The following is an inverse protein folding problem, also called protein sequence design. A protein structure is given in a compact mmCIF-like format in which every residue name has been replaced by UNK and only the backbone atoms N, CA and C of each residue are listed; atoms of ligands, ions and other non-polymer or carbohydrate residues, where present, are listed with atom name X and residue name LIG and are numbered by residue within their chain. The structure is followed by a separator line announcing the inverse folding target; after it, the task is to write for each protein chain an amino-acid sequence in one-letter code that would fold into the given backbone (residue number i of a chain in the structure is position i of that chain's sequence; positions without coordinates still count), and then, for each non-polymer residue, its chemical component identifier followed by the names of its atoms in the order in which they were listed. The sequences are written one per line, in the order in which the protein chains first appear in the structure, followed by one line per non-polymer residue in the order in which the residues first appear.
data_IF_946249448753
#
_entry.id   IF_946249448753
#
_cell.length_a   1.000
_cell.length_b   1.000
_cell.length_c   1.000
_cell.angle_alpha   90.00
_cell.angle_beta   90.00
_cell.angle_gamma   90.00
#
_symmetry.space_group_name_H-M   'P 1'
#
loop_
_entity.id
_entity.type
_entity.pdbx_description
1 polymer ?
#
# COMPACT_ATOMS: atom_id res chain seq x y z
N UNK A 1 -0.27 -43.00 27.77
CA UNK A 1 -1.18 -42.09 27.73
C UNK A 1 -1.05 -40.82 27.81
N UNK A 2 -0.53 -40.16 26.78
CA UNK A 2 -1.30 -38.29 26.15
C UNK A 2 -0.90 -37.40 27.41
N UNK A 3 0.36 -36.88 27.45
CA UNK A 3 -0.20 -35.40 28.52
C UNK A 3 -0.09 -34.55 26.90
N UNK A 4 -1.68 -33.98 27.51
CA UNK A 4 -1.87 -32.77 26.43
C UNK A 4 -1.57 -31.24 26.67
N UNK A 5 -0.63 -31.02 26.12
CA UNK A 5 0.38 -29.57 26.31
C UNK A 5 0.07 -28.63 25.38
N UNK A 6 -1.20 -28.51 25.66
CA UNK A 6 -1.91 -27.29 24.84
C UNK A 6 -1.43 -26.05 24.94
N UNK A 7 -0.77 -25.44 24.38
CA UNK A 7 -0.20 -24.00 24.62
C UNK A 7 -1.48 -23.24 24.24
N UNK A 8 -1.85 -22.44 25.27
CA UNK A 8 -3.17 -21.42 25.17
C UNK A 8 -2.29 -20.69 26.22
N UNK A 9 -1.40 -19.96 24.91
CA UNK A 9 -0.89 -18.15 25.74
C UNK A 9 -2.22 -17.42 25.32
N UNK A 10 -2.90 -17.57 26.54
CA UNK A 10 -3.68 -15.66 26.40
C UNK A 10 -2.85 -14.80 27.21
N UNK A 11 -1.46 -14.42 26.25
CA UNK A 11 -1.07 -12.90 26.59
C UNK A 11 -1.96 -11.99 25.80
N UNK A 12 -1.83 -10.39 26.05
CA UNK A 12 -1.86 -9.45 25.13
C UNK A 12 -0.69 -9.95 23.86
N UNK A 13 -1.28 -10.48 22.68
CA UNK A 13 -0.59 -10.33 21.72
C UNK A 13 0.59 -8.98 21.28
N UNK A 14 1.65 -8.72 21.90
CA UNK A 14 2.27 -7.77 21.39
C UNK A 14 3.11 -8.50 19.82
N UNK A 15 1.82 -7.43 19.19
CA UNK A 15 2.51 -8.01 17.89
C UNK A 15 3.67 -6.82 17.69
N UNK A 16 4.58 -7.16 17.54
CA UNK A 16 5.49 -5.92 17.00
C UNK A 16 4.85 -4.59 16.28
N UNK A 17 4.99 -3.51 16.24
CA UNK A 17 4.47 -2.60 14.92
C UNK A 17 5.06 -2.98 13.74
N UNK A 18 4.15 -3.58 13.07
CA UNK A 18 4.37 -4.03 11.71
C UNK A 18 5.22 -3.01 10.73
N UNK A 19 6.66 -3.09 10.67
CA UNK A 19 7.53 -2.74 10.06
C UNK A 19 6.84 -2.16 8.64
N UNK A 20 6.54 -0.67 8.41
CA UNK A 20 6.11 -0.39 7.39
C UNK A 20 6.51 -0.55 5.98
N UNK A 21 5.41 -0.78 5.15
CA UNK A 21 5.85 -1.29 4.07
C UNK A 21 4.74 -0.86 3.05
N UNK A 22 4.96 -0.38 1.35
CA UNK A 22 3.91 -0.39 0.86
C UNK A 22 4.50 -1.24 -0.54
N UNK A 23 3.31 -1.41 -1.55
CA UNK A 23 3.43 -2.93 -2.34
C UNK A 23 2.51 -2.53 -3.31
N UNK A 24 3.32 -2.86 -4.77
CA UNK A 24 2.84 -2.43 -6.03
C UNK A 24 2.38 -3.69 -6.38
N UNK A 25 0.84 -3.80 -7.07
CA UNK A 25 0.61 -5.38 -7.80
C UNK A 25 0.32 -4.49 -9.40
N UNK A 26 0.91 -5.56 -10.60
CA UNK A 26 0.32 -5.43 -11.70
C UNK A 26 -0.57 -6.49 -11.97
N UNK A 27 -1.12 -6.38 -12.98
CA UNK A 27 -2.06 -7.32 -13.72
C UNK A 27 -0.89 -8.41 -14.81
N UNK A 28 -1.22 -9.35 -15.05
CA UNK A 28 -0.90 -10.22 -16.40
C UNK A 28 -1.83 -10.88 -16.84
N UNK A 29 -1.90 -12.09 -17.94
CA UNK A 29 -3.20 -12.36 -18.66
C UNK A 29 -4.79 -12.72 -17.55
N UNK A 30 -4.35 -12.62 -16.65
CA UNK A 30 -5.42 -12.40 -14.99
C UNK A 30 -5.24 -12.22 -13.85
N UNK A 31 -3.87 -12.46 -13.46
CA UNK A 31 -3.17 -12.81 -12.14
C UNK A 31 -2.53 -11.54 -11.95
N UNK A 32 -2.96 -10.94 -10.43
CA UNK A 32 -2.31 -10.14 -10.00
C UNK A 32 -0.55 -10.75 -9.26
N UNK A 33 -0.08 -10.22 -9.70
CA UNK A 33 1.86 -9.84 -9.02
C UNK A 33 2.38 -8.81 -8.68
N UNK A 34 2.59 -9.10 -7.17
CA UNK A 34 3.36 -8.16 -6.16
C UNK A 34 4.73 -7.56 -6.88
N UNK A 35 4.72 -5.99 -7.61
CA UNK A 35 6.43 -6.04 -8.04
C UNK A 35 7.35 -6.30 -6.79
N UNK A 36 8.58 -6.69 -7.28
CA UNK A 36 9.65 -7.08 -6.39
C UNK A 36 10.85 -5.77 -6.35
N UNK A 37 11.87 -6.07 -5.83
CA UNK A 37 12.48 -4.62 -5.31
C UNK A 37 12.73 -3.40 -5.82
N UNK A 38 11.10 -2.92 -4.86
CA UNK A 38 10.52 -1.84 -5.35
C UNK A 38 11.76 -1.25 -3.90
N UNK A 39 12.29 0.23 -4.67
CA UNK A 39 13.57 1.09 -3.93
C UNK A 39 12.63 1.27 -3.13
N UNK A 40 13.17 1.99 -1.44
CA UNK A 40 12.65 1.94 -0.55
C UNK A 40 11.19 1.76 0.29
N UNK A 41 10.41 0.70 -0.11
CA UNK A 41 9.45 0.02 0.02
C UNK A 41 8.96 0.65 1.65
N UNK A 42 10.23 0.44 2.46
CA UNK A 42 9.66 0.16 4.02
C UNK A 42 10.10 1.83 4.60
N UNK A 43 10.35 2.60 3.74
CA UNK A 43 11.16 3.84 4.23
C UNK A 43 9.72 4.98 4.04
N UNK A 44 10.29 5.94 4.65
CA UNK A 44 9.38 7.26 4.95
C UNK A 44 9.63 8.48 3.02
N UNK A 45 9.36 9.32 2.67
CA UNK A 45 9.71 10.12 2.03
C UNK A 45 9.24 9.84 0.41
N UNK A 46 9.69 10.89 -0.14
CA UNK A 46 9.39 10.27 -1.67
C UNK A 46 10.73 9.63 -2.26
N UNK A 47 10.07 8.45 -3.28
CA UNK A 47 10.93 7.42 -3.61
C UNK A 47 10.56 7.25 -5.39
N UNK A 48 11.54 6.96 -6.29
CA UNK A 48 11.00 7.01 -7.59
C UNK A 48 11.24 5.12 -7.76
N UNK A 49 10.46 5.10 -8.65
CA UNK A 49 10.34 3.46 -9.52
C UNK A 49 12.02 3.89 -10.38
N UNK A 50 12.27 2.68 -10.25
CA UNK A 50 13.84 2.84 -11.42
C UNK A 50 13.30 2.62 -12.55
N UNK A 51 11.55 1.79 -13.45
CA UNK A 51 11.26 2.02 -14.39
C UNK A 51 9.45 2.52 -14.14
N UNK A 52 9.28 3.49 -14.76
CA UNK A 52 7.98 3.39 -14.55
C UNK A 52 6.97 1.87 -14.88
N UNK A 53 6.45 1.15 -14.35
CA UNK A 53 5.97 0.38 -13.78
C UNK A 53 4.13 0.50 -14.19
N UNK A 54 3.75 0.02 -14.68
CA UNK A 54 2.11 -0.75 -14.81
C UNK A 54 1.72 -1.58 -13.67
N UNK A 55 0.80 -0.37 -12.58
CA UNK A 55 0.94 -0.29 -11.74
C UNK A 55 -1.58 -1.01 -11.51
N UNK A 56 -2.00 -1.89 -11.27
CA UNK A 56 -2.92 -2.08 -10.97
C UNK A 56 -3.76 -1.90 -9.77
N UNK A 57 -2.99 -2.38 -8.55
CA UNK A 57 -3.28 -2.11 -7.15
C UNK A 57 -2.50 -1.69 -6.50
N UNK A 58 -2.58 -0.44 -5.37
CA UNK A 58 -1.68 -0.42 -4.25
C UNK A 58 -2.16 -1.09 -2.76
N UNK A 59 -0.71 -1.42 -1.99
CA UNK A 59 -1.51 -1.88 -0.49
C UNK A 59 0.11 -1.35 0.13
N UNK A 60 -0.76 -0.60 1.29
CA UNK A 60 0.00 -0.10 2.32
C UNK A 60 -0.05 -0.72 3.70
N UNK A 61 0.86 -0.79 4.45
CA UNK A 61 1.13 -1.19 5.83
C UNK A 61 1.81 -0.42 6.77
N UNK A 62 1.55 0.11 8.03
CA UNK A 62 2.67 0.92 8.72
C UNK A 62 3.14 2.32 8.74
N UNK A 63 2.68 2.55 7.56
CA UNK A 63 2.31 4.25 7.10
C UNK A 63 1.01 4.79 7.50
N UNK A 64 1.07 5.94 7.66
CA UNK A 64 0.20 6.76 8.29
C UNK A 64 -0.60 7.09 6.47
N UNK A 65 -0.35 7.48 5.62
CA UNK A 65 -0.54 7.84 4.63
C UNK A 65 0.43 7.89 3.52
N UNK A 66 0.11 7.34 2.15
CA UNK A 66 1.22 7.53 1.09
C UNK A 66 0.46 7.75 -0.23
N UNK A 67 1.07 8.40 -1.15
CA UNK A 67 0.35 9.01 -2.10
C UNK A 67 1.38 8.35 -3.35
N UNK A 68 0.68 8.17 -4.38
CA UNK A 68 1.34 7.66 -5.70
C UNK A 68 1.45 8.37 -7.07
N UNK A 69 2.31 8.97 -7.69
CA UNK A 69 2.55 9.87 -8.77
C UNK A 69 2.88 9.48 -9.94
N UNK A 70 2.35 9.96 -10.85
CA UNK A 70 2.47 9.60 -12.44
C UNK A 70 4.28 9.87 -12.79
N UNK A 71 4.55 11.28 -12.62
CA UNK A 71 5.98 11.34 -12.72
C UNK A 71 6.26 11.16 -11.42
N UNK A 72 8.09 11.18 -12.03
CA UNK A 72 9.02 11.19 -11.26
C UNK A 72 9.06 12.05 -10.05
N UNK A 73 9.91 12.08 -8.85
CA UNK A 73 10.07 13.02 -8.07
C UNK A 73 9.37 13.50 -7.15
N UNK A 74 7.67 12.81 -6.82
CA UNK A 74 7.07 13.14 -6.87
C UNK A 74 6.24 14.18 -6.92
N UNK A 75 6.36 14.92 -8.38
CA UNK A 75 5.85 15.58 -8.99
C UNK A 75 4.27 16.47 -8.28
N UNK A 76 3.99 17.88 -7.92
CA UNK A 76 2.87 17.97 -7.74
C UNK A 76 2.09 18.19 -8.90
N UNK A 77 0.62 17.74 -8.43
CA UNK A 77 -0.37 18.06 -9.38
C UNK A 77 -0.20 16.60 -10.40
N UNK A 78 0.57 15.49 -10.08
CA UNK A 78 1.03 14.21 -10.71
C UNK A 78 0.38 13.44 -9.63
N UNK A 79 -0.51 13.53 -8.73
CA UNK A 79 -0.76 12.59 -7.90
C UNK A 79 -1.80 11.37 -8.81
N UNK A 80 -2.06 10.37 -8.35
CA UNK A 80 -3.09 9.33 -8.81
C UNK A 80 -4.33 9.69 -7.83
N UNK A 81 -5.65 9.39 -8.08
CA UNK A 81 -6.81 9.34 -7.43
C UNK A 81 -6.63 7.98 -7.41
N UNK A 82 -7.03 7.38 -6.63
CA UNK A 82 -7.28 6.01 -5.80
C UNK A 82 -8.82 5.84 -4.88
N UNK A 83 -9.39 4.51 -4.88
CA UNK A 83 -10.70 4.03 -4.36
C UNK A 83 -10.58 2.71 -3.56
N UNK A 84 -11.31 3.16 -3.02
CA UNK A 84 -11.18 1.48 -2.35
C UNK A 84 -12.20 0.47 -2.93
N UNK A 85 -12.36 -0.58 -3.23
CA UNK A 85 -13.21 -0.95 -4.06
C UNK A 85 -14.51 -1.81 -2.76
N UNK A 86 -15.20 -1.59 -2.92
CA UNK A 86 -16.62 -2.03 -2.37
C UNK A 86 -17.15 -1.31 -0.85
N UNK A 87 -18.41 -1.88 -0.38
CA UNK A 87 -18.24 -0.71 0.97
C UNK A 87 -17.13 -0.94 2.04
N UNK A 88 -17.50 -0.17 2.72
CA UNK A 88 -16.04 0.11 3.85
C UNK A 88 -17.25 1.18 4.86
N UNK A 89 -16.66 0.84 6.33
CA UNK A 89 -17.15 1.43 7.50
C UNK A 89 -16.25 2.63 7.55
N UNK A 90 -14.87 2.57 7.03
CA UNK A 90 -13.96 3.69 7.02
C UNK A 90 -13.93 4.69 6.46
N UNK A 91 -14.09 6.15 7.32
CA UNK A 91 -14.48 7.38 6.29
C UNK A 91 -13.25 7.54 5.35
N UNK A 92 -11.95 7.61 5.81
CA UNK A 92 -10.98 7.25 5.28
C UNK A 92 -10.77 6.64 3.87
N UNK A 93 -11.51 5.96 4.08
CA UNK A 93 -11.74 5.04 2.59
C UNK A 93 -13.09 4.81 1.90
N UNK A 94 -13.82 5.93 2.23
CA UNK A 94 -15.04 6.65 1.42
C UNK A 94 -14.94 7.29 0.14
N UNK A 95 -14.87 6.75 -0.89
CA UNK A 95 -14.93 7.68 -2.49
C UNK A 95 -13.01 7.59 -2.70
N UNK A 96 -12.94 8.77 -3.64
CA UNK A 96 -11.81 8.70 -4.40
C UNK A 96 -10.63 9.57 -3.52
N UNK A 97 -9.61 9.39 -3.71
CA UNK A 97 -8.80 10.25 -2.61
C UNK A 97 -7.25 9.56 -3.44
N UNK A 98 -6.11 11.31 -3.27
CA UNK A 98 -4.53 10.84 -3.16
C UNK A 98 -3.97 10.19 -2.22
N UNK A 99 -4.76 10.65 -1.18
CA UNK A 99 -4.10 10.16 -0.17
C UNK A 99 -4.90 8.22 0.45
N UNK A 100 -3.53 7.66 0.67
CA UNK A 100 -4.53 6.10 0.66
C UNK A 100 -3.78 5.89 2.05
N UNK A 101 -4.32 5.40 3.27
CA UNK A 101 -4.68 5.11 4.42
C UNK A 101 -4.04 3.65 4.49
N UNK A 102 -3.79 3.11 5.75
CA UNK A 102 -3.68 1.14 5.66
C UNK A 102 -4.71 0.54 4.87
N UNK A 103 -4.42 -0.41 4.14
CA UNK A 103 -4.78 -1.28 3.14
C UNK A 103 -4.47 -1.91 2.48
N UNK A 104 -5.08 -2.66 1.86
CA UNK A 104 -4.53 -4.04 0.78
C UNK A 104 -5.20 -4.22 -0.33
N UNK A 105 -6.38 -3.27 -0.85
CA UNK A 105 -7.06 -2.90 -1.99
C UNK A 105 -7.02 -1.57 -2.59
N UNK A 106 -6.16 -0.49 -2.87
CA UNK A 106 -6.32 1.00 -3.17
C UNK A 106 -6.40 0.63 -4.83
N UNK A 107 -7.13 0.82 -5.61
CA UNK A 107 -7.41 1.09 -6.81
C UNK A 107 -7.60 2.14 -7.59
N UNK A 108 -6.45 2.35 -8.39
CA UNK A 108 -6.75 3.36 -9.39
C UNK A 108 -8.12 3.60 -10.07
N UNK A 109 -8.49 5.22 -9.80
CA UNK A 109 -10.05 5.29 -10.42
C UNK A 109 -9.49 5.34 -12.09
N UNK A 110 -8.87 5.65 -12.59
CA UNK A 110 -8.70 5.39 -13.92
C UNK A 110 -8.84 3.46 -14.27
N UNK A 111 -9.43 3.64 -15.59
CA UNK A 111 -9.56 1.75 -16.12
C UNK A 111 -8.55 1.01 -16.14
N UNK A 112 -8.09 -0.15 -15.55
CA UNK A 112 -7.42 -1.02 -15.47
C UNK A 112 -5.87 -0.49 -14.49
N UNK A 113 -4.79 -0.22 -15.37
CA UNK A 113 -3.60 -0.27 -14.61
C UNK A 113 -3.10 1.77 -15.11
N UNK A 114 -2.40 1.68 -13.69
CA UNK A 114 -1.70 3.23 -14.26
C UNK A 114 0.17 3.17 -14.18
N UNK A 115 0.49 4.14 -15.06
CA UNK A 115 2.22 4.16 -15.08
C UNK A 115 2.44 5.13 -14.09
N UNK A 116 3.07 3.69 -12.68
CA UNK A 116 3.71 4.91 -11.55
C UNK A 116 5.05 5.31 -11.86
N UNK A 117 5.22 6.87 -11.80
CA UNK A 117 6.58 6.88 -11.63
C UNK A 117 7.34 7.16 -10.43
N UNK A 118 6.62 7.72 -9.49
CA UNK A 118 7.23 7.60 -7.98
C UNK A 118 5.87 7.71 -7.02
N UNK A 119 6.43 7.27 -5.56
CA UNK A 119 5.59 7.44 -4.39
C UNK A 119 5.95 8.26 -3.34
N UNK A 120 4.92 8.65 -2.07
CA UNK A 120 5.75 9.17 -1.30
C UNK A 120 5.02 8.70 -0.02
N UNK A 121 5.32 8.35 1.19
CA UNK A 121 4.82 8.02 2.06
C UNK A 121 5.11 8.54 3.13
N UNK A 122 4.46 8.84 4.64
CA UNK A 122 4.51 9.36 6.10
C UNK A 122 4.20 8.47 6.83
N UNK A 123 5.04 8.11 7.63
CA UNK A 123 4.86 7.97 9.06
C UNK A 123 4.30 8.90 9.97
N UNK A 124 3.79 8.78 11.24
CA UNK A 124 3.32 9.12 12.13
C UNK A 124 4.80 9.91 12.79
N UNK A 125 4.55 11.23 12.79
CA UNK A 125 5.26 12.04 13.85
C UNK A 125 4.85 11.09 14.97
N UNK A 126 5.76 10.76 16.19
CA UNK A 126 6.23 10.69 17.02
C UNK A 126 5.75 11.63 18.36
#
# INVERSE_FOLDING_TARGET
VLFLSGCGQKGPLYAPPREAKIRFYSMNEQQQRELVLVPGAGEAGCHNLPLTRAVYRVAQVGFTVCEIYAKKDCEPGSEYSLHWPGTTQDPDKTGSTTRITPGAKWLFTSTGTAKVGSWSCRLNPE
#
